data_IF_433675151490
#
_entry.id   IF_433675151490
#
_cell.length_a   1.000
_cell.length_b   1.000
_cell.length_c   1.000
_cell.angle_alpha   90.00
_cell.angle_beta   90.00
_cell.angle_gamma   90.00
#
_symmetry.space_group_name_H-M   'P 1'
#
loop_
_entity.id
_entity.type
_entity.pdbx_description
1 polymer ?
#
# COMPACT_ATOMS: atom_id res chain seq x y z
N UNK A 1 -1.53 7.96 -36.28
CA UNK A 1 -2.56 8.34 -35.26
C UNK A 1 -2.41 7.24 -34.21
N UNK A 2 -2.05 7.61 -33.12
CA UNK A 2 -1.46 6.93 -31.75
C UNK A 2 -2.64 6.00 -31.51
N UNK A 3 -2.64 4.83 -31.70
CA UNK A 3 -4.22 4.24 -30.78
C UNK A 3 -3.53 4.21 -29.24
N UNK A 4 -3.99 5.13 -28.19
CA UNK A 4 -4.02 4.96 -27.13
C UNK A 4 -4.41 3.48 -26.81
N UNK A 5 -3.92 3.26 -26.65
CA UNK A 5 -3.97 1.42 -26.13
C UNK A 5 -4.90 1.40 -25.00
N UNK A 6 -5.58 0.56 -24.65
CA UNK A 6 -6.49 0.74 -23.06
C UNK A 6 -5.71 0.15 -21.84
N UNK A 7 -5.30 0.89 -20.62
CA UNK A 7 -4.35 0.68 -19.83
C UNK A 7 -4.94 -0.95 -18.85
N UNK A 8 -3.88 -1.76 -18.80
CA UNK A 8 -3.89 -3.14 -18.51
C UNK A 8 -4.73 -3.30 -17.36
N UNK A 9 -4.77 -2.08 -16.15
CA UNK A 9 -5.43 -2.29 -14.52
C UNK A 9 -6.18 -1.05 -14.82
N UNK A 10 -7.48 -1.14 -14.57
CA UNK A 10 -8.28 0.38 -13.74
C UNK A 10 -7.50 1.25 -13.34
N UNK A 11 -8.07 2.14 -13.01
CA UNK A 11 -7.66 3.48 -12.67
C UNK A 11 -7.48 2.98 -11.14
N UNK A 12 -6.38 3.59 -10.28
CA UNK A 12 -6.13 3.19 -8.76
C UNK A 12 -7.05 4.10 -7.91
N UNK A 13 -8.23 3.48 -7.69
CA UNK A 13 -8.96 4.33 -6.39
C UNK A 13 -7.83 4.88 -4.94
N UNK A 14 -7.37 3.90 -4.64
CA UNK A 14 -6.24 3.68 -3.68
C UNK A 14 -5.35 4.56 -3.54
N UNK A 15 -4.47 4.67 -5.20
CA UNK A 15 -3.74 6.02 -5.31
C UNK A 15 -4.29 7.13 -5.46
N UNK A 16 -5.66 7.16 -5.68
CA UNK A 16 -6.32 9.04 -6.09
C UNK A 16 -6.47 9.09 -4.62
N UNK A 17 -6.47 8.52 -3.85
CA UNK A 17 -7.02 8.71 -2.32
C UNK A 17 -6.26 8.54 -1.65
N UNK A 18 -4.80 8.53 -2.02
CA UNK A 18 -3.71 8.78 -1.49
C UNK A 18 -3.07 10.18 -1.86
N UNK A 19 -2.99 10.41 -3.08
CA UNK A 19 -2.49 11.70 -3.36
C UNK A 19 -3.68 12.87 -3.40
N UNK A 20 -4.88 12.57 -3.13
CA UNK A 20 -6.26 13.64 -2.57
C UNK A 20 -5.58 13.53 -0.89
N UNK A 21 -5.23 12.76 -0.26
CA UNK A 21 -5.17 12.75 1.37
C UNK A 21 -3.71 13.71 1.65
N UNK A 22 -2.90 13.56 0.86
CA UNK A 22 -1.07 14.46 0.30
C UNK A 22 -1.60 15.95 0.38
N UNK A 23 -2.50 16.23 -0.66
CA UNK A 23 -2.92 17.11 -1.29
C UNK A 23 -3.79 18.22 -0.22
N UNK A 24 -4.09 17.36 0.75
CA UNK A 24 -4.78 17.73 1.90
C UNK A 24 -3.86 18.12 3.25
N UNK A 25 -3.05 17.77 3.02
CA UNK A 25 -2.13 17.93 3.90
C UNK A 25 -2.56 16.94 5.35
N UNK A 26 -3.43 16.03 5.30
CA UNK A 26 -3.43 15.07 5.84
C UNK A 26 -2.61 14.53 6.97
N UNK A 27 -2.85 14.44 8.18
CA UNK A 27 -2.04 13.76 9.48
C UNK A 27 -1.38 12.62 9.18
N UNK A 28 -0.26 12.34 9.32
CA UNK A 28 0.85 11.37 9.15
C UNK A 28 0.10 9.92 9.40
N UNK A 29 -0.55 9.71 10.38
CA UNK A 29 -1.25 8.05 10.72
C UNK A 29 -2.15 7.69 9.19
N UNK A 30 -3.50 9.05 8.80
CA UNK A 30 -3.92 8.82 7.69
C UNK A 30 -3.31 8.45 6.69
N UNK A 31 -1.76 9.08 6.54
CA UNK A 31 -1.35 8.96 4.93
C UNK A 31 -0.66 8.00 5.04
N UNK A 32 -0.12 7.26 6.31
CA UNK A 32 0.40 5.98 6.02
C UNK A 32 -0.76 4.73 5.77
N UNK A 33 -1.65 4.88 6.55
CA UNK A 33 -3.08 4.02 5.95
C UNK A 33 -3.56 4.16 4.84
N UNK A 34 -3.26 4.67 3.97
CA UNK A 34 -3.39 5.21 2.40
C UNK A 34 -2.39 4.51 1.69
N UNK A 35 -1.39 4.63 2.06
CA UNK A 35 -0.01 4.38 1.32
C UNK A 35 0.59 2.73 1.62
N UNK A 36 -0.52 2.57 3.20
CA UNK A 36 -0.29 0.75 2.96
C UNK A 36 -1.44 0.04 1.88
N UNK A 37 -2.71 0.87 2.20
CA UNK A 37 -3.59 0.42 0.99
C UNK A 37 -3.09 0.42 -0.67
N UNK A 38 -2.45 1.53 -1.13
CA UNK A 38 -1.73 1.87 -2.61
C UNK A 38 -0.42 0.59 -2.14
N UNK A 39 0.21 0.12 -1.48
CA UNK A 39 1.11 -0.93 -1.08
C UNK A 39 0.34 -2.29 -1.64
N UNK A 40 -0.40 -2.52 -0.65
CA UNK A 40 -1.10 -3.76 -1.28
C UNK A 40 -1.88 -4.22 -2.12
N UNK A 41 -2.42 -3.04 -3.00
CA UNK A 41 -2.60 -2.99 -4.39
C UNK A 41 -1.99 -3.19 -5.49
N UNK A 42 -1.02 -2.19 -4.93
CA UNK A 42 0.41 -2.70 -6.31
C UNK A 42 0.73 -3.96 -5.98
N UNK A 43 0.96 -4.32 -5.22
CA UNK A 43 2.01 -5.78 -4.82
C UNK A 43 0.93 -6.70 -6.10
N UNK A 44 -0.10 -7.02 -5.54
CA UNK A 44 -1.20 -7.80 -6.08
C UNK A 44 -1.37 -7.90 -7.26
N UNK A 45 -1.40 -6.54 -7.94
CA UNK A 45 -1.20 -6.05 -9.24
C UNK A 45 0.54 -6.77 -9.97
N UNK A 46 1.25 -6.92 -9.14
CA UNK A 46 2.70 -6.92 -9.53
C UNK A 46 2.85 -8.50 -9.78
N UNK A 47 2.90 -9.38 -8.54
CA UNK A 47 2.33 -10.75 -8.43
C UNK A 47 1.75 -11.55 -9.98
N UNK A 48 0.39 -10.79 -10.18
CA UNK A 48 -0.61 -11.33 -10.84
C UNK A 48 0.03 -11.35 -12.20
N UNK A 49 0.97 -10.10 -12.62
CA UNK A 49 1.88 -10.20 -13.52
C UNK A 49 2.87 -11.24 -13.67
N UNK A 50 3.60 -11.08 -13.00
CA UNK A 50 4.63 -12.41 -12.62
C UNK A 50 4.02 -13.60 -13.12
N UNK A 51 3.23 -14.15 -12.39
CA UNK A 51 2.45 -15.16 -12.33
C UNK A 51 1.96 -15.16 -13.68
N UNK A 52 1.46 -14.45 -14.44
CA UNK A 52 0.76 -14.70 -15.79
C UNK A 52 2.45 -14.60 -17.02
N UNK A 53 3.53 -13.76 -16.45
CA UNK A 53 4.31 -13.53 -17.37
C UNK A 53 5.12 -14.63 -18.44
N UNK A 54 5.16 -15.81 -17.59
CA UNK A 54 5.42 -17.47 -18.36
C UNK A 54 4.28 -17.49 -19.29
N UNK A 55 3.18 -17.99 -18.61
CA UNK A 55 2.16 -18.11 -19.39
C UNK A 55 2.02 -16.91 -20.79
N UNK A 56 1.95 -16.09 -21.00
CA UNK A 56 1.84 -14.70 -21.82
C UNK A 56 2.80 -15.39 -22.82
N UNK A 57 3.66 -15.33 -22.29
CA UNK A 57 5.04 -15.70 -23.22
C UNK A 57 5.30 -16.80 -24.00
N UNK A 58 4.54 -17.95 -23.54
CA UNK A 58 4.45 -19.23 -24.25
C UNK A 58 3.47 -18.69 -25.32
N UNK A 59 2.19 -17.92 -25.09
CA UNK A 59 1.30 -18.00 -25.80
C UNK A 59 1.65 -17.18 -27.09
N UNK A 60 2.50 -16.20 -26.92
CA UNK A 60 3.04 -15.26 -27.72
C UNK A 60 4.04 -15.91 -28.73
N UNK A 61 4.99 -17.08 -28.00
CA UNK A 61 6.06 -17.96 -29.01
C UNK A 61 5.05 -18.60 -30.03
N UNK A 62 4.00 -19.03 -29.64
CA UNK A 62 3.24 -20.28 -30.20
C UNK A 62 2.20 -19.32 -31.26
N UNK A 63 2.23 -18.35 -31.39
CA UNK A 63 1.66 -16.93 -32.18
C UNK A 63 0.02 -16.96 -31.75
N UNK A 64 -0.71 -17.60 -30.66
CA UNK A 64 -1.82 -17.60 -30.01
C UNK A 64 -2.09 -16.48 -29.67
N UNK A 65 -1.36 -15.37 -29.46
CA UNK A 65 -1.32 -13.82 -29.33
C UNK A 65 -0.74 -12.84 -30.12
N UNK A 66 -1.08 -11.90 -30.31
CA UNK A 66 -0.33 -10.62 -31.40
C UNK A 66 0.42 -9.88 -30.09
N UNK A 67 1.78 -9.33 -31.15
CA UNK A 67 2.42 -8.67 -30.77
C UNK A 67 2.31 -7.32 -29.68
N UNK A 68 1.07 -6.58 -30.62
CA UNK A 68 0.13 -6.02 -29.60
C UNK A 68 -0.20 -6.00 -27.90
N UNK A 69 -0.51 -7.54 -27.99
CA UNK A 69 -1.22 -7.91 -26.63
C UNK A 69 0.12 -7.88 -26.02
N UNK A 70 0.90 -8.25 -26.54
CA UNK A 70 2.49 -8.82 -25.84
C UNK A 70 3.06 -7.65 -25.34
N UNK A 71 3.20 -6.33 -26.34
CA UNK A 71 3.53 -5.23 -26.24
C UNK A 71 3.33 -4.53 -25.10
N UNK A 72 1.94 -4.39 -25.06
CA UNK A 72 0.91 -3.85 -23.72
C UNK A 72 1.02 -4.62 -22.18
N UNK A 73 1.38 -5.99 -22.37
CA UNK A 73 1.57 -6.37 -21.17
C UNK A 73 2.79 -6.11 -20.67
N UNK A 74 3.89 -5.89 -21.08
CA UNK A 74 5.56 -5.75 -21.10
C UNK A 74 5.26 -4.19 -20.68
N UNK A 75 4.56 -3.01 -21.33
CA UNK A 75 4.45 -2.02 -21.11
C UNK A 75 3.76 -1.95 -19.40
N UNK A 76 3.15 -2.97 -19.06
CA UNK A 76 1.78 -2.80 -17.63
C UNK A 76 3.01 -3.04 -16.92
N UNK A 77 3.70 -4.25 -16.82
CA UNK A 77 4.66 -5.09 -16.07
C UNK A 77 6.08 -3.88 -15.47
N UNK A 78 6.48 -3.04 -16.33
CA UNK A 78 7.18 -1.74 -16.29
C UNK A 78 6.59 -1.49 -15.41
N UNK A 79 5.73 -0.36 -15.64
CA UNK A 79 4.47 0.77 -15.13
C UNK A 79 4.24 -0.14 -13.63
N UNK A 80 3.48 -1.54 -13.23
CA UNK A 80 3.65 -1.55 -12.44
C UNK A 80 4.80 -1.84 -11.08
N UNK A 81 6.20 -2.12 -12.07
CA UNK A 81 6.95 -2.59 -11.14
C UNK A 81 7.51 -0.77 -10.57
N UNK A 82 7.88 0.45 -11.43
CA UNK A 82 8.17 1.39 -11.35
C UNK A 82 6.95 2.38 -10.87
N UNK A 83 5.68 2.04 -10.41
CA UNK A 83 4.51 2.36 -9.06
C UNK A 83 5.08 1.66 -7.86
N UNK A 84 5.52 0.41 -8.11
CA UNK A 84 5.78 -0.07 -6.90
C UNK A 84 7.60 0.36 -5.91
N UNK A 85 7.99 0.61 -7.02
CA UNK A 85 9.65 1.13 -6.36
C UNK A 85 8.80 2.58 -6.11
N UNK A 86 8.31 3.63 -6.30
CA UNK A 86 7.54 4.86 -5.85
C UNK A 86 7.09 4.50 -4.66
N UNK A 87 6.64 3.40 -4.52
CA UNK A 87 5.74 3.19 -3.02
C UNK A 87 6.92 3.26 -2.10
N UNK A 88 7.79 2.17 -2.36
CA UNK A 88 9.11 1.97 -1.76
C UNK A 88 9.91 3.02 -1.06
N UNK A 89 10.22 3.97 -1.91
CA UNK A 89 10.85 5.20 -1.79
C UNK A 89 9.86 6.20 -0.68
N UNK A 90 8.54 6.11 -1.12
CA UNK A 90 7.85 7.17 -0.33
C UNK A 90 7.53 6.64 0.95
N UNK A 91 7.42 4.87 1.23
CA UNK A 91 7.70 4.80 2.67
C UNK A 91 9.43 4.35 3.15
N UNK A 92 10.35 5.24 3.12
CA UNK A 92 11.17 5.17 3.52
C UNK A 92 11.24 7.10 4.02
N UNK A 93 10.31 7.44 3.25
CA UNK A 93 10.14 9.10 3.46
C UNK A 93 9.30 9.33 5.30
N UNK A 94 8.52 8.12 5.53
CA UNK A 94 7.91 8.46 6.58
C UNK A 94 8.32 7.08 7.66
N UNK A 95 9.59 6.29 7.88
CA UNK A 95 10.62 5.77 8.70
C UNK A 95 11.66 5.13 8.03
N UNK A 96 12.90 5.57 8.41
CA UNK A 96 13.95 4.90 7.97
C UNK A 96 13.82 3.53 8.25
N UNK A 97 14.22 2.84 7.30
CA UNK A 97 14.13 1.33 7.20
C UNK A 97 12.64 0.82 7.08
N UNK A 98 12.22 1.35 6.71
CA UNK A 98 10.82 0.56 6.10
C UNK A 98 11.17 -0.14 4.42
N UNK A 99 12.04 0.70 3.93
CA UNK A 99 12.18 -0.09 2.64
C UNK A 99 13.48 -1.21 3.14
N UNK A 100 14.13 -1.14 3.84
CA UNK A 100 15.13 -2.68 4.24
C UNK A 100 14.44 -3.27 5.12
N UNK A 101 14.12 -4.14 4.93
CA UNK A 101 14.27 -5.64 5.28
C UNK A 101 15.33 -5.99 5.48
N UNK A 102 15.67 -6.25 6.77
CA UNK A 102 17.34 -7.19 6.95
C UNK A 102 17.37 -7.76 6.39
N UNK A 103 18.99 -8.09 5.54
CA UNK A 103 19.94 -8.75 5.31
C UNK A 103 20.42 -9.48 6.63
N UNK A 104 19.98 -10.57 7.09
CA UNK A 104 20.67 -11.11 8.11
C UNK A 104 22.42 -11.59 7.91
N UNK A 105 23.51 -11.60 8.65
CA UNK A 105 24.84 -11.10 8.95
C UNK A 105 25.32 -12.32 8.11
N UNK A 106 25.15 -13.48 7.09
CA UNK A 106 25.68 -14.55 6.77
C UNK A 106 25.94 -14.91 5.61
N UNK A 107 25.44 -13.81 4.38
CA UNK A 107 25.58 -14.23 2.79
C UNK A 107 25.64 -13.03 1.98
N UNK A 108 26.90 -13.45 0.98
CA UNK A 108 27.11 -11.80 0.35
C UNK A 108 26.34 -12.01 -0.61
N UNK A 109 25.65 -10.81 -1.09
CA UNK A 109 24.78 -9.93 -2.17
C UNK A 109 25.29 -9.96 -3.27
N UNK A 110 25.38 -10.54 -4.05
CA UNK A 110 25.69 -10.87 -5.52
C UNK A 110 23.94 -10.31 -5.96
N UNK A 111 24.45 -9.02 -7.09
CA UNK A 111 22.92 -8.13 -7.63
C UNK A 111 22.36 -8.03 -8.64
N UNK A 112 22.04 -9.64 -8.71
CA UNK A 112 21.24 -10.43 -9.88
C UNK A 112 20.52 -11.14 -9.59
N UNK A 113 19.64 -10.93 -8.24
CA UNK A 113 18.37 -11.07 -7.29
C UNK A 113 17.58 -9.69 -6.64
N UNK A 114 17.39 -8.75 -7.42
CA UNK A 114 16.54 -7.95 -7.29
C UNK A 114 15.20 -8.49 -7.12
N UNK A 115 14.46 -8.87 -7.87
CA UNK A 115 13.17 -9.54 -8.03
C UNK A 115 12.24 -9.81 -6.45
N UNK A 116 13.61 -10.80 -5.54
CA UNK A 116 13.02 -11.85 -5.01
C UNK A 116 12.88 -10.63 -3.78
N UNK A 117 13.84 -9.97 -3.54
CA UNK A 117 14.39 -8.99 -2.41
C UNK A 117 12.79 -8.15 -2.41
N UNK A 118 12.30 -7.53 -3.61
CA UNK A 118 11.38 -6.73 -3.57
C UNK A 118 10.00 -7.09 -2.71
N UNK A 119 9.33 -8.65 -3.29
CA UNK A 119 8.58 -9.29 -2.72
C UNK A 119 8.55 -9.61 -1.59
N UNK A 120 9.54 -10.06 -0.64
CA UNK A 120 9.73 -10.17 0.54
C UNK A 120 10.26 -8.61 1.03
N UNK A 121 10.97 -7.65 1.23
CA UNK A 121 10.47 -6.35 1.82
C UNK A 121 8.80 -5.79 1.40
N UNK A 122 8.39 -6.11 0.54
CA UNK A 122 6.63 -6.04 0.30
C UNK A 122 5.88 -6.70 1.57
N UNK A 123 6.27 -7.93 1.71
CA UNK A 123 5.26 -8.67 2.55
C UNK A 123 5.63 -8.61 3.90
N UNK A 124 6.67 -8.02 4.50
CA UNK A 124 6.91 -7.96 5.96
C UNK A 124 6.50 -6.41 6.30
N UNK A 125 6.67 -5.41 5.33
CA UNK A 125 6.46 -4.06 5.33
C UNK A 125 5.29 -4.31 5.49
N UNK A 126 4.19 -4.76 4.68
CA UNK A 126 2.49 -4.77 5.26
C UNK A 126 2.44 -5.51 6.08
N UNK A 127 3.22 -6.53 6.64
CA UNK A 127 2.46 -6.69 7.94
C UNK A 127 2.66 -6.06 8.80
N UNK A 128 4.16 -5.18 9.19
CA UNK A 128 3.91 -4.46 10.63
C UNK A 128 3.49 -2.99 10.30
N UNK A 129 2.86 -2.78 9.13
CA UNK A 129 2.36 -1.62 8.90
C UNK A 129 0.28 -2.13 9.39
N UNK A 130 0.07 -3.10 9.31
CA UNK A 130 -0.92 -3.83 9.05
C UNK A 130 -1.22 -3.97 10.82
N UNK A 131 -0.04 -4.70 11.35
CA UNK A 131 -0.07 -4.90 13.00
C UNK A 131 -0.50 -3.43 13.67
N UNK A 132 0.42 -2.09 13.21
CA UNK A 132 0.70 -1.06 13.82
C UNK A 132 -0.84 -0.21 13.64
N UNK A 133 -1.28 -0.33 12.43
CA UNK A 133 -2.53 0.35 11.83
C UNK A 133 -3.73 -0.10 13.23
N UNK A 134 -3.82 -1.28 13.46
CA UNK A 134 -4.32 -2.14 14.13
C UNK A 134 -4.14 -1.45 15.92
N UNK A 135 -3.14 -1.61 16.26
CA UNK A 135 -2.58 -1.16 17.40
C UNK A 135 -2.95 0.58 17.63
N UNK A 136 -2.72 1.28 16.82
CA UNK A 136 -3.12 2.62 16.80
C UNK A 136 -4.68 3.36 16.79
N UNK A 137 -5.80 2.17 15.68
CA UNK A 137 -6.92 2.14 15.61
C UNK A 137 -7.71 1.71 17.17
N UNK A 138 -7.38 0.96 17.87
CA UNK A 138 -7.26 -0.02 19.25
C UNK A 138 -7.00 1.54 20.40
N UNK A 139 -5.87 2.17 20.25
CA UNK A 139 -5.25 3.23 21.31
C UNK A 139 -6.76 4.26 20.77
N UNK A 140 -7.34 4.60 19.59
CA UNK A 140 -8.22 5.40 19.10
C UNK A 140 -9.48 5.08 19.87
N UNK A 141 -9.91 4.07 19.44
CA UNK A 141 -11.41 3.19 20.77
C UNK A 141 -11.08 3.27 21.86
N UNK A 142 -10.20 3.13 22.49
CA UNK A 142 -9.72 3.11 24.10
C UNK A 142 -9.82 4.67 24.50
N UNK A 143 -9.49 5.33 23.46
CA UNK A 143 -9.76 6.77 23.91
C UNK A 143 -11.10 7.57 23.89
N UNK A 144 -11.44 7.58 23.01
CA UNK A 144 -12.73 7.86 22.57
C UNK A 144 -13.93 7.05 23.80
N UNK A 145 -14.30 6.12 24.01
CA UNK A 145 -14.79 5.02 25.38
C UNK A 145 -14.09 5.62 26.68
N UNK A 146 -12.86 6.58 26.93
CA UNK A 146 -12.58 6.99 27.94
C UNK A 146 -13.23 8.56 28.01
N UNK A 147 -13.56 8.95 26.74
CA UNK A 147 -14.17 10.70 26.83
C UNK A 147 -15.69 10.19 26.43
N UNK A 148 -16.40 9.32 26.71
CA UNK A 148 -17.44 9.56 26.44
C UNK A 148 -17.81 9.20 28.28
N UNK A 149 -17.28 8.10 28.45
CA UNK A 149 -17.38 8.02 29.97
C UNK A 149 -17.13 9.29 31.38
N UNK A 150 -16.57 10.16 30.50
CA UNK A 150 -15.98 11.19 31.30
C UNK A 150 -17.54 12.37 30.70
N UNK A 151 -17.51 12.67 29.42
CA UNK A 151 -18.98 13.59 29.29
C UNK A 151 -20.49 13.02 29.82
N UNK A 152 -20.29 11.66 30.17
CA UNK A 152 -21.48 10.96 31.35
C UNK A 152 -21.71 11.30 32.13
N UNK A 153 -20.54 11.33 32.92
CA UNK A 153 -20.40 12.00 34.44
C UNK A 153 -20.94 13.24 34.33
N UNK A 154 -20.48 14.48 33.72
CA UNK A 154 -20.62 15.70 33.69
C UNK A 154 -22.01 16.33 33.64
N UNK A 155 -23.16 15.00 32.76
CA UNK A 155 -24.54 15.23 32.56
C UNK A 155 -25.42 15.01 33.82
N UNK A 156 -24.62 14.24 34.72
CA UNK A 156 -25.03 13.58 36.07
C UNK A 156 -24.70 14.78 37.06
N UNK A 157 -24.13 15.67 37.15
CA UNK A 157 -23.73 16.71 38.27
C UNK A 157 -24.42 18.10 38.34
N UNK A 158 -25.47 17.95 37.44
CA UNK A 158 -26.32 19.72 37.80
C UNK A 158 -27.26 19.10 38.91
N UNK A 159 -27.12 20.15 40.37
CA UNK A 159 -27.99 19.72 40.98
C UNK A 159 -29.49 20.34 41.18
N UNK A 160 -30.60 19.69 40.80
CA UNK A 160 -31.51 20.88 41.17
C UNK A 160 -31.78 21.15 42.78
N UNK A 161 -31.44 22.44 42.60
CA UNK A 161 -31.62 23.22 44.08
C UNK A 161 -33.54 23.78 43.75
N UNK A 162 -34.55 22.69 44.33
CA UNK A 162 -35.75 23.34 44.59
C UNK A 162 -35.95 24.08 46.27
N UNK A 163 -35.70 25.37 45.91
CA UNK A 163 -35.84 26.20 47.18
C UNK A 163 -37.46 25.74 47.56
N UNK A 164 -37.33 25.98 49.37
CA UNK A 164 -38.51 26.24 49.77
C UNK A 164 -37.79 27.31 51.07
#
# INVERSE_FOLDING_TARGET
ASKRSEPWFDESEDQNLYFSLVEADADEPLLKSALLRRAMKAVRQWTHLQDAQAALQTLHRNGSIGDDLWAQFQVAAKESEAEFREIVAEAETFKEGWSKVRKNSDGGIKEEETGGAVELVANETLKEMHVQAEEEAAVLERQTRRMEDLEGVENKSSPTMKGK
#
